data_IF_346055998507
#
_entry.id   IF_346055998507
#
_cell.length_a   1.000
_cell.length_b   1.000
_cell.length_c   1.000
_cell.angle_alpha   90.00
_cell.angle_beta   90.00
_cell.angle_gamma   90.00
#
_symmetry.space_group_name_H-M   'P 1'
#
loop_
_entity.id
_entity.type
_entity.pdbx_description
1 polymer ?
#
# COMPACT_ATOMS: atom_id res chain seq x y z
N UNK A 1 11.20 20.09 -51.84
CA UNK A 1 10.74 20.86 -50.38
C UNK A 1 9.11 20.34 -49.79
N UNK A 2 8.47 20.51 -50.31
CA UNK A 2 7.16 20.05 -50.80
C UNK A 2 6.69 18.65 -49.79
N UNK A 3 7.65 17.76 -50.92
CA UNK A 3 7.90 16.24 -50.66
C UNK A 3 8.08 15.81 -49.39
N UNK A 4 8.85 16.74 -48.90
CA UNK A 4 9.65 16.34 -47.44
C UNK A 4 9.21 16.42 -46.50
N UNK A 5 8.25 17.73 -46.88
CA UNK A 5 7.42 18.22 -45.48
C UNK A 5 5.81 16.96 -44.96
N UNK A 6 5.54 16.64 -46.58
CA UNK A 6 4.59 15.97 -46.06
C UNK A 6 5.17 14.25 -45.99
N UNK A 7 6.10 14.10 -46.08
CA UNK A 7 6.84 12.92 -45.56
C UNK A 7 6.68 12.50 -44.18
N UNK A 8 7.22 14.01 -43.40
CA UNK A 8 7.51 14.21 -42.16
C UNK A 8 6.46 13.96 -41.36
N UNK A 9 5.38 15.03 -41.83
CA UNK A 9 3.79 14.61 -41.56
C UNK A 9 3.21 13.41 -41.21
N UNK A 10 3.35 13.00 -42.04
CA UNK A 10 2.87 11.26 -41.32
C UNK A 10 3.91 10.63 -40.64
N UNK A 11 5.11 10.42 -40.75
CA UNK A 11 5.62 10.02 -39.40
C UNK A 11 5.19 11.15 -38.17
N UNK A 12 5.03 12.14 -38.22
CA UNK A 12 4.50 12.62 -36.91
C UNK A 12 2.94 12.00 -36.48
N UNK A 13 2.64 11.67 -37.68
CA UNK A 13 0.78 11.25 -37.54
C UNK A 13 0.73 9.64 -36.87
N UNK A 14 2.09 8.78 -37.47
CA UNK A 14 2.09 7.62 -37.24
C UNK A 14 2.85 7.70 -35.78
N UNK A 15 3.76 8.37 -35.23
CA UNK A 15 4.03 8.44 -34.34
C UNK A 15 2.97 8.64 -33.28
N UNK A 16 2.06 10.14 -33.05
CA UNK A 16 1.12 10.04 -32.51
C UNK A 16 0.12 8.96 -32.07
N UNK A 17 -0.05 8.28 -33.43
CA UNK A 17 -1.05 7.38 -33.17
C UNK A 17 -0.40 6.02 -32.35
N UNK A 18 0.60 5.97 -32.67
CA UNK A 18 1.76 4.77 -31.42
C UNK A 18 1.83 5.35 -30.07
N UNK A 19 1.57 6.69 -29.47
CA UNK A 19 1.24 7.23 -28.28
C UNK A 19 0.50 6.75 -28.14
N UNK A 20 -0.72 7.68 -28.63
CA UNK A 20 -2.06 7.03 -28.21
C UNK A 20 -2.78 5.46 -27.77
N UNK A 21 -2.61 5.03 -28.97
CA UNK A 21 -2.61 3.26 -28.77
C UNK A 21 -1.93 2.65 -27.19
N UNK A 22 -0.80 3.01 -27.62
CA UNK A 22 0.22 2.42 -26.18
C UNK A 22 -0.71 3.30 -25.21
N UNK A 23 -0.70 4.58 -24.75
CA UNK A 23 -1.26 5.01 -23.81
C UNK A 23 -2.91 3.98 -23.43
N UNK A 24 -3.25 4.28 -24.30
CA UNK A 24 -4.50 3.37 -24.28
C UNK A 24 -5.01 1.54 -23.75
N UNK A 25 -3.82 0.81 -24.06
CA UNK A 25 -3.83 -0.04 -23.97
C UNK A 25 -2.76 -0.34 -22.21
N UNK A 26 -2.47 0.96 -21.74
CA UNK A 26 -2.29 0.37 -20.52
C UNK A 26 -3.58 0.26 -19.71
N UNK A 27 -3.77 -1.03 -19.22
CA UNK A 27 -4.45 -1.45 -17.73
C UNK A 27 -4.17 -1.36 -17.12
N UNK A 28 -4.36 -0.81 -15.43
CA UNK A 28 -4.15 -0.88 -14.13
C UNK A 28 -5.13 -1.80 -13.56
N UNK A 29 -4.01 -3.30 -12.87
CA UNK A 29 -4.77 -4.39 -12.25
C UNK A 29 -6.09 -3.59 -11.56
N UNK A 30 -7.33 -4.53 -11.31
CA UNK A 30 -7.97 -4.04 -10.29
C UNK A 30 -7.33 -4.40 -9.29
N UNK A 31 -7.66 -3.47 -8.01
CA UNK A 31 -7.48 -3.48 -6.62
C UNK A 31 -8.43 -4.58 -5.93
N UNK A 32 -7.61 -5.62 -5.22
CA UNK A 32 -8.81 -6.47 -4.48
C UNK A 32 -8.23 -6.57 -3.21
N UNK A 33 -9.32 -6.53 -2.45
CA UNK A 33 -9.50 -6.88 -1.10
C UNK A 33 -8.24 -8.24 -0.26
N UNK A 34 -7.13 -8.25 -0.56
CA UNK A 34 -6.40 -8.76 0.38
C UNK A 34 -6.57 -9.27 1.81
N UNK A 35 -6.70 -7.89 2.38
CA UNK A 35 -6.93 -8.31 4.10
C UNK A 35 -7.40 -6.90 4.55
N UNK A 36 -8.25 -7.20 5.41
CA UNK A 36 -9.61 -6.08 5.95
C UNK A 36 -9.18 -6.32 7.65
N UNK A 37 -8.93 -5.42 8.53
CA UNK A 37 -9.17 -5.55 9.82
C UNK A 37 -9.56 -4.45 10.82
N UNK A 38 -10.78 -4.49 11.65
CA UNK A 38 -12.05 -3.61 12.44
C UNK A 38 -10.57 -3.27 13.43
N UNK A 39 -9.83 -4.29 14.14
CA UNK A 39 -9.13 -3.66 15.10
C UNK A 39 -7.48 -4.46 14.90
N UNK A 40 -6.58 -4.47 15.10
CA UNK A 40 -4.96 -4.81 14.85
C UNK A 40 -4.59 -5.60 16.50
N UNK A 41 -4.91 -7.22 16.40
CA UNK A 41 -4.25 -7.70 17.73
C UNK A 41 -2.77 -8.18 17.29
N UNK A 42 -2.36 -8.66 18.08
CA UNK A 42 -0.97 -9.55 18.30
C UNK A 42 -0.87 -10.83 18.56
N UNK A 43 -0.02 -11.56 18.05
CA UNK A 43 -0.29 -13.11 18.39
C UNK A 43 0.61 -13.29 19.85
N UNK A 44 0.04 -13.19 20.94
CA UNK A 44 -0.05 -13.47 22.29
C UNK A 44 0.59 -14.70 22.90
N UNK A 45 1.71 -14.95 23.43
CA UNK A 45 1.61 -16.06 24.14
C UNK A 45 1.36 -17.05 25.00
N UNK A 46 -0.19 -16.18 25.41
CA UNK A 46 -0.94 -17.01 26.31
C UNK A 46 -1.97 -15.72 26.67
N UNK A 47 -3.23 -15.97 26.74
CA UNK A 47 -4.02 -15.17 26.63
C UNK A 47 -4.07 -14.45 28.31
N UNK A 48 -3.40 -15.02 28.93
CA UNK A 48 -3.24 -14.47 30.26
C UNK A 48 -2.72 -13.35 30.39
N UNK A 49 -1.04 -13.04 29.48
CA UNK A 49 -0.43 -12.64 28.80
C UNK A 49 -1.25 -11.10 28.24
N UNK A 50 -1.72 -11.33 27.47
CA UNK A 50 -2.57 -10.12 26.89
C UNK A 50 -3.92 -9.76 27.52
N UNK A 51 -4.44 -10.20 28.63
CA UNK A 51 -5.35 -9.50 29.43
C UNK A 51 -4.40 -8.78 31.08
N UNK A 52 -2.86 -9.78 31.10
CA UNK A 52 -2.09 -8.56 32.16
C UNK A 52 -1.51 -7.29 31.86
N UNK A 53 -1.12 -7.46 29.94
CA UNK A 53 -0.87 -6.26 29.32
C UNK A 53 -1.72 -5.16 29.24
N UNK A 54 -3.49 -5.81 29.40
CA UNK A 54 -4.21 -4.93 29.51
C UNK A 54 -4.49 -4.11 30.23
N UNK A 55 -4.57 -5.04 31.28
CA UNK A 55 -4.96 -4.71 32.77
C UNK A 55 -4.25 -3.58 33.67
N UNK A 56 -2.42 -3.75 33.21
CA UNK A 56 -1.48 -2.92 33.50
C UNK A 56 -1.59 -2.19 32.57
N UNK A 57 -1.79 -1.71 31.37
CA UNK A 57 -2.09 -0.61 30.31
C UNK A 57 -0.72 -0.42 29.78
N UNK A 58 -0.08 -1.75 29.71
CA UNK A 58 1.45 -1.55 28.66
C UNK A 58 0.49 -1.97 27.02
N UNK A 59 -0.49 -2.75 27.12
CA UNK A 59 -1.49 -2.85 25.88
C UNK A 59 -2.97 -2.39 25.67
N UNK A 60 -3.22 -1.82 25.13
CA UNK A 60 -4.54 -0.81 24.40
C UNK A 60 -4.89 -1.14 23.25
N UNK A 61 -5.74 -1.99 23.11
CA UNK A 61 -6.25 -2.51 21.77
C UNK A 61 -6.57 -1.80 20.80
N UNK A 62 -7.40 -0.20 21.13
CA UNK A 62 -7.66 0.60 20.46
C UNK A 62 -6.31 1.61 20.05
N UNK A 63 -5.45 1.37 20.17
CA UNK A 63 -4.46 2.20 20.10
C UNK A 63 -3.33 1.97 18.62
N UNK A 64 -3.86 0.81 18.48
CA UNK A 64 -3.00 -0.04 17.52
C UNK A 64 -3.21 0.45 15.98
N UNK A 65 -2.98 1.94 15.34
CA UNK A 65 -3.35 1.65 14.46
C UNK A 65 -2.12 1.89 13.09
N UNK A 66 -2.57 0.68 12.01
CA UNK A 66 -1.49 0.66 11.09
C UNK A 66 -1.20 2.01 10.10
N UNK A 67 -0.47 2.69 9.88
CA UNK A 67 -0.03 3.68 9.58
C UNK A 67 1.25 3.42 8.14
N UNK A 68 1.36 2.53 7.80
CA UNK A 68 2.64 2.10 6.99
C UNK A 68 2.07 0.39 6.58
N UNK A 69 2.09 0.19 4.76
CA UNK A 69 2.13 -1.37 4.59
C UNK A 69 3.31 -1.26 3.32
N UNK A 70 4.56 -2.15 4.02
CA UNK A 70 5.52 -2.64 2.64
C UNK A 70 5.20 -4.58 2.44
N UNK A 71 5.10 -4.64 1.43
CA UNK A 71 4.87 -6.23 0.85
C UNK A 71 6.02 -6.44 0.47
N UNK A 72 7.38 -7.94 0.98
CA UNK A 72 8.16 -8.09 0.77
C UNK A 72 8.13 -9.70 0.58
N UNK A 73 8.14 -10.46 -0.49
CA UNK A 73 7.72 -11.89 -0.69
C UNK A 73 6.43 -11.94 -0.51
N UNK A 74 6.15 -13.25 0.13
CA UNK A 74 4.91 -13.55 0.97
C UNK A 74 4.37 -12.71 2.09
N UNK A 75 5.36 -11.71 2.49
CA UNK A 75 4.91 -11.12 3.92
C UNK A 75 4.37 -9.69 3.53
N UNK A 76 3.54 -9.53 5.01
CA UNK A 76 3.30 -8.37 4.63
C UNK A 76 3.62 -7.36 6.05
N UNK A 77 4.33 -6.50 6.20
CA UNK A 77 5.13 -6.15 7.00
C UNK A 77 4.04 -4.53 7.32
N UNK A 78 3.22 -4.33 8.54
CA UNK A 78 2.59 -3.47 9.01
C UNK A 78 3.38 -2.56 10.34
N UNK A 79 3.75 -1.43 10.03
CA UNK A 79 3.94 -0.35 10.93
C UNK A 79 2.83 0.22 11.72
N UNK A 80 3.13 -0.50 12.62
CA UNK A 80 2.30 0.10 14.21
C UNK A 80 3.03 1.28 15.01
N UNK A 81 2.97 2.27 15.08
CA UNK A 81 3.23 3.59 15.87
C UNK A 81 3.12 3.49 16.97
N UNK A 82 4.48 3.73 17.88
CA UNK A 82 4.38 3.82 19.17
C UNK A 82 3.41 5.48 20.12
N UNK A 83 2.05 5.24 19.48
CA UNK A 83 0.98 6.72 19.94
C UNK A 83 0.96 6.53 21.00
N UNK A 84 0.62 7.55 22.12
CA UNK A 84 0.14 7.97 23.15
C UNK A 84 0.65 6.77 24.60
N UNK A 85 2.03 6.48 24.79
CA UNK A 85 2.63 5.82 25.50
C UNK A 85 3.52 6.75 26.07
N UNK A 86 3.24 7.35 27.60
CA UNK A 86 4.04 7.78 28.32
C UNK A 86 5.38 7.20 28.60
N UNK A 87 5.22 5.80 28.56
CA UNK A 87 6.15 4.62 29.13
C UNK A 87 6.80 4.34 28.02
N UNK A 88 6.73 4.36 27.35
CA UNK A 88 7.24 3.64 25.66
C UNK A 88 7.62 2.28 25.22
N UNK A 89 6.30 1.56 26.28
CA UNK A 89 5.96 0.41 26.08
C UNK A 89 4.99 -0.48 25.28
N UNK A 90 4.84 -1.20 24.30
CA UNK A 90 3.84 -2.19 23.56
C UNK A 90 3.50 -3.21 24.50
#
# INVERSE_FOLDING_TARGET
MYMFKSTMAYLLTVYFLLIVTYARAQSFGQAELVHEWEMLDFDWPSEADKEASIKNGSYVPERNLAVGIKVYKDDVYLTVPRWFWPSGHP
#
